data_IF_599001372313
#
_entry.id   IF_599001372313
#
_cell.length_a   1.000
_cell.length_b   1.000
_cell.length_c   1.000
_cell.angle_alpha   90.00
_cell.angle_beta   90.00
_cell.angle_gamma   90.00
#
_symmetry.space_group_name_H-M   'P 1'
#
loop_
_entity.id
_entity.type
_entity.pdbx_description
1 polymer ?
#
# COMPACT_ATOMS: atom_id res chain seq x y z
N UNK A 1 -12.42 7.61 -22.17
CA UNK A 1 -13.13 8.80 -20.67
C UNK A 1 -14.33 9.78 -20.87
N UNK A 2 -15.13 9.53 -21.91
CA UNK A 2 -16.63 9.52 -21.85
C UNK A 2 -17.28 8.88 -21.10
N UNK A 3 -17.24 7.70 -20.66
CA UNK A 3 -17.99 6.68 -20.52
C UNK A 3 -17.57 6.98 -18.65
N UNK A 4 -16.27 7.59 -18.69
CA UNK A 4 -15.90 7.29 -17.02
C UNK A 4 -16.56 9.00 -16.63
N UNK A 5 -16.83 9.75 -17.47
CA UNK A 5 -17.49 11.18 -17.08
C UNK A 5 -19.14 11.08 -16.76
N UNK A 6 -19.86 9.84 -18.03
CA UNK A 6 -20.90 9.87 -17.80
C UNK A 6 -21.06 9.07 -16.51
N UNK A 7 -20.47 8.15 -15.93
CA UNK A 7 -20.64 7.57 -14.87
C UNK A 7 -20.55 8.35 -13.70
N UNK A 8 -19.59 9.01 -13.70
CA UNK A 8 -19.27 10.08 -12.47
C UNK A 8 -20.28 11.20 -12.13
N UNK A 9 -20.77 11.47 -13.37
CA UNK A 9 -22.09 12.39 -14.03
C UNK A 9 -23.54 11.52 -13.00
N UNK A 10 -23.58 10.46 -13.45
CA UNK A 10 -24.58 9.68 -12.68
C UNK A 10 -24.11 9.84 -11.42
N UNK A 11 -23.34 9.67 -10.68
CA UNK A 11 -23.08 9.87 -9.09
C UNK A 11 -22.30 8.93 -8.99
N UNK A 12 -21.36 7.97 -9.35
CA UNK A 12 -20.45 7.28 -9.08
C UNK A 12 -19.33 7.98 -8.86
N UNK A 13 -18.68 8.49 -7.83
CA UNK A 13 -17.71 9.20 -7.05
C UNK A 13 -16.16 8.66 -7.04
N UNK A 14 -16.11 7.24 -6.38
CA UNK A 14 -15.11 7.15 -5.84
C UNK A 14 -15.06 5.55 -6.49
N UNK A 15 -13.53 5.28 -6.58
CA UNK A 15 -13.22 3.94 -6.93
C UNK A 15 -11.64 4.11 -5.84
N UNK A 16 -12.15 2.29 -5.60
CA UNK A 16 -11.62 1.40 -4.61
C UNK A 16 -9.81 0.63 -5.90
N UNK A 17 -8.98 0.49 -5.67
CA UNK A 17 -7.68 0.23 -6.36
C UNK A 17 -6.56 -0.19 -5.63
N UNK A 18 -6.22 -1.56 -5.91
CA UNK A 18 -5.59 -2.16 -5.20
C UNK A 18 -4.01 -1.69 -6.00
N UNK A 19 -2.83 -0.97 -5.76
CA UNK A 19 -1.70 -1.06 -5.94
C UNK A 19 -1.23 -2.08 -5.53
N UNK A 20 -0.99 -2.68 -4.61
CA UNK A 20 -0.36 -4.12 -3.85
C UNK A 20 0.94 -3.58 -3.44
N UNK A 21 1.68 -3.46 -4.76
CA UNK A 21 3.18 -3.36 -4.98
C UNK A 21 3.39 -1.99 -6.04
N UNK A 22 4.57 -1.59 -6.26
CA UNK A 22 5.07 -0.63 -6.99
C UNK A 22 6.06 -1.23 -7.90
N UNK A 23 6.56 -2.20 -7.86
CA UNK A 23 7.19 -3.47 -8.05
C UNK A 23 7.05 -3.83 -9.24
N UNK A 24 7.31 -4.21 -10.53
CA UNK A 24 6.99 -4.78 -11.67
C UNK A 24 7.10 -6.29 -11.47
N UNK A 25 8.58 -6.66 -10.58
CA UNK A 25 9.09 -7.87 -10.04
C UNK A 25 7.99 -8.20 -9.33
N UNK A 26 7.03 -7.84 -8.11
CA UNK A 26 6.88 -7.75 -6.88
C UNK A 26 5.35 -8.61 -7.49
N UNK A 27 4.28 -7.70 -8.78
CA UNK A 27 3.13 -7.37 -9.12
C UNK A 27 3.36 -8.90 -9.91
N UNK A 28 4.57 -8.77 -10.60
CA UNK A 28 4.21 -10.63 -11.64
C UNK A 28 4.50 -11.57 -10.75
N UNK A 29 5.09 -11.52 -9.43
CA UNK A 29 5.05 -13.14 -8.71
C UNK A 29 3.29 -13.25 -7.70
N UNK A 30 3.28 -12.26 -7.32
CA UNK A 30 1.57 -12.14 -7.25
C UNK A 30 0.32 -12.04 -7.91
N UNK A 31 0.92 -12.58 -9.35
CA UNK A 31 -0.13 -12.29 -10.25
C UNK A 31 -0.78 -11.30 -10.62
N UNK A 32 -0.64 -10.25 -10.48
CA UNK A 32 -1.39 -9.19 -10.66
C UNK A 32 -2.30 -8.66 -11.55
N UNK A 33 -1.41 -8.99 -12.64
CA UNK A 33 -1.86 -8.64 -14.20
C UNK A 33 -2.02 -7.30 -14.21
N UNK A 34 -1.13 -6.58 -13.80
CA UNK A 34 -1.06 -5.12 -13.88
C UNK A 34 1.18 -4.69 -13.68
N UNK A 35 1.29 -3.79 -14.50
CA UNK A 35 2.77 -3.19 -14.16
C UNK A 35 2.23 -1.50 -13.36
N UNK A 36 3.36 -0.94 -12.58
CA UNK A 36 3.60 -0.07 -12.02
C UNK A 36 3.06 1.01 -12.91
N UNK A 37 3.15 1.31 -14.22
CA UNK A 37 3.21 2.40 -15.05
C UNK A 37 1.47 2.19 -15.66
N UNK A 38 0.61 0.93 -15.43
CA UNK A 38 -0.40 1.11 -15.98
C UNK A 38 -1.30 1.44 -14.95
N UNK A 39 -0.95 1.38 -13.53
CA UNK A 39 -1.26 1.40 -11.98
C UNK A 39 -1.61 3.33 -12.11
N UNK A 40 -0.31 3.83 -12.10
CA UNK A 40 -0.47 5.16 -12.33
C UNK A 40 -1.20 5.81 -13.38
N UNK A 41 -1.25 5.16 -14.97
CA UNK A 41 -2.62 5.66 -15.95
C UNK A 41 -3.49 5.39 -15.35
N UNK A 42 -4.12 4.99 -14.57
CA UNK A 42 -5.28 4.38 -14.59
C UNK A 42 -5.80 5.00 -13.02
N UNK A 43 -5.43 5.51 -12.67
CA UNK A 43 -5.36 5.95 -11.43
C UNK A 43 -5.39 7.73 -11.55
N UNK A 44 -4.96 8.05 -12.58
CA UNK A 44 -4.49 9.71 -13.08
C UNK A 44 -5.79 9.59 -13.87
N UNK A 45 -6.05 8.45 -14.96
CA UNK A 45 -7.24 8.82 -15.47
C UNK A 45 -8.52 9.19 -15.08
N UNK A 46 -8.76 8.29 -13.90
CA UNK A 46 -9.94 8.33 -13.15
C UNK A 46 -9.75 9.70 -12.53
N UNK A 47 -9.10 10.23 -11.89
CA UNK A 47 -9.15 11.48 -11.14
C UNK A 47 -9.23 12.81 -12.02
N UNK A 48 -8.85 12.74 -13.60
CA UNK A 48 -9.51 13.56 -14.88
C UNK A 48 -10.64 13.05 -14.76
N UNK A 49 -11.06 12.20 -14.69
CA UNK A 49 -12.81 12.22 -14.84
C UNK A 49 -13.62 13.07 -13.54
N UNK A 50 -13.01 12.89 -12.35
CA UNK A 50 -13.67 13.70 -11.60
C UNK A 50 -14.04 12.71 -10.36
N UNK A 51 -13.14 11.37 -10.28
CA UNK A 51 -13.26 10.63 -9.07
C UNK A 51 -12.31 10.48 -8.31
N UNK A 52 -12.83 10.43 -6.92
CA UNK A 52 -11.59 10.57 -5.93
C UNK A 52 -11.17 8.62 -5.84
N UNK A 53 -9.80 8.78 -6.00
CA UNK A 53 -9.23 7.37 -5.84
C UNK A 53 -8.91 7.06 -4.41
N UNK A 54 -9.27 5.94 -3.83
CA UNK A 54 -8.56 5.33 -2.41
C UNK A 54 -7.92 4.05 -3.00
N UNK A 55 -6.42 3.65 -2.87
CA UNK A 55 -5.36 2.96 -3.27
C UNK A 55 -5.28 2.43 -1.53
N UNK A 56 -4.81 1.16 -2.21
CA UNK A 56 -4.08 0.38 -1.58
C UNK A 56 -2.95 -0.24 -1.68
N UNK A 57 -2.15 -0.78 -0.43
CA UNK A 57 -1.01 -1.33 -1.05
C UNK A 57 -0.92 -2.53 0.03
N UNK A 58 0.28 -3.48 -0.10
CA UNK A 58 0.01 -4.48 0.90
C UNK A 58 1.68 -4.38 1.26
N UNK A 59 2.12 -4.03 2.46
CA UNK A 59 3.74 -4.34 2.98
C UNK A 59 3.52 -5.74 3.70
N UNK A 60 4.89 -6.47 3.27
CA UNK A 60 5.46 -8.10 3.36
C UNK A 60 4.57 -8.33 2.07
N UNK A 61 4.13 -8.00 1.06
CA UNK A 61 4.04 -8.54 -0.25
C UNK A 61 5.48 -8.87 -1.40
N UNK A 62 6.84 -8.22 -1.11
CA UNK A 62 7.58 -8.39 -1.16
C UNK A 62 8.69 -9.82 -0.53
N UNK A 63 7.92 -10.08 0.41
CA UNK A 63 9.06 -10.78 1.60
C UNK A 63 10.03 -10.16 1.52
N UNK A 64 10.72 -10.95 2.35
CA UNK A 64 12.23 -10.06 2.99
C UNK A 64 13.06 -10.03 1.77
N UNK A 65 13.00 -10.88 0.34
CA UNK A 65 14.12 -10.79 -0.85
C UNK A 65 14.06 -9.52 -1.38
N UNK A 66 12.48 -8.83 -1.73
CA UNK A 66 12.16 -8.36 -2.28
C UNK A 66 11.46 -6.39 -1.89
N UNK A 67 11.83 -6.66 -0.65
CA UNK A 67 11.15 -5.58 0.24
C UNK A 67 11.56 -4.22 0.11
N UNK A 68 13.01 -4.73 -0.37
CA UNK A 68 13.56 -2.84 -0.55
C UNK A 68 13.00 -2.26 -2.12
N UNK A 69 12.47 -3.31 -2.69
CA UNK A 69 12.45 -2.60 -4.27
C UNK A 69 10.79 -2.87 -4.03
N UNK A 70 9.67 -3.41 -3.94
CA UNK A 70 8.68 -3.22 -3.38
C UNK A 70 8.43 -1.70 -2.69
N UNK A 71 9.04 -1.25 -1.76
CA UNK A 71 8.68 -0.06 -0.82
C UNK A 71 9.41 1.17 -1.75
N UNK A 72 10.65 0.88 -2.64
CA UNK A 72 10.94 1.77 -3.33
C UNK A 72 10.10 2.19 -4.25
N UNK A 73 9.30 0.96 -5.15
CA UNK A 73 8.83 1.24 -6.40
C UNK A 73 7.21 1.79 -5.69
N UNK A 74 6.60 1.03 -4.85
CA UNK A 74 5.50 1.74 -4.45
C UNK A 74 5.72 3.19 -4.12
N UNK A 75 6.45 4.00 -3.46
CA UNK A 75 7.03 4.93 -2.98
C UNK A 75 6.41 5.81 -4.29
N UNK A 76 7.32 5.07 -4.85
CA UNK A 76 7.11 5.86 -6.68
C UNK A 76 5.84 5.77 -7.42
N UNK A 77 5.45 4.94 -7.65
CA UNK A 77 4.17 4.87 -7.86
C UNK A 77 3.31 5.99 -7.05
N UNK A 78 3.08 5.85 -5.55
CA UNK A 78 2.12 6.98 -5.04
C UNK A 78 2.30 7.94 -5.38
N UNK A 79 3.78 8.23 -4.98
CA UNK A 79 4.31 10.07 -5.43
C UNK A 79 3.98 10.66 -7.26
N UNK A 80 4.16 9.44 -8.17
CA UNK A 80 3.47 9.87 -9.48
C UNK A 80 2.23 10.26 -9.51
N UNK A 81 1.28 9.39 -8.95
CA UNK A 81 -0.23 9.50 -9.13
C UNK A 81 -1.42 10.42 -7.93
N UNK A 82 -0.26 10.44 -6.88
CA UNK A 82 -0.99 10.94 -6.03
C UNK A 82 -2.37 11.05 -5.18
N UNK A 83 -3.20 9.82 -5.28
CA UNK A 83 -4.31 9.03 -5.22
C UNK A 83 -4.69 9.62 -3.33
N UNK A 84 -6.03 9.87 -3.87
CA UNK A 84 -7.04 11.06 -2.69
C UNK A 84 -6.60 10.52 -1.14
N UNK A 85 -6.83 9.13 -1.08
CA UNK A 85 -6.18 7.94 -0.02
C UNK A 85 -5.35 7.26 -0.23
N UNK A 86 -4.32 7.01 0.38
CA UNK A 86 -3.89 5.16 0.33
C UNK A 86 -3.83 4.53 2.05
N UNK A 87 -4.38 3.55 2.06
CA UNK A 87 -4.53 2.43 2.75
C UNK A 87 -3.01 1.60 2.54
N UNK A 88 -2.24 1.55 4.00
CA UNK A 88 -0.99 0.21 3.72
C UNK A 88 -1.77 -0.74 5.13
N UNK A 89 -2.02 -1.76 4.09
CA UNK A 89 -2.04 -3.29 4.89
C UNK A 89 -1.11 -4.38 4.79
N UNK A 90 -1.17 -4.71 6.05
CA UNK A 90 0.15 -6.19 6.07
C UNK A 90 -0.65 -7.56 5.67
N UNK A 91 0.26 -8.09 4.53
CA UNK A 91 -0.14 -9.29 4.29
C UNK A 91 -0.62 -10.37 5.35
N UNK A 92 -1.89 -10.80 4.93
CA UNK A 92 -2.33 -11.94 5.37
C UNK A 92 -2.67 -13.01 4.87
N UNK A 93 -1.61 -14.19 4.84
CA UNK A 93 -2.47 -15.29 4.11
C UNK A 93 -3.23 -16.78 5.11
N UNK A 94 -4.28 -16.25 4.32
CA UNK A 94 -5.51 -17.85 4.58
C UNK A 94 -5.18 -18.51 4.51
N UNK A 95 -5.12 -20.06 5.30
CA UNK A 95 -4.69 -20.86 5.21
C UNK A 95 -5.14 -21.42 3.93
N UNK A 96 -6.17 -21.40 3.14
CA UNK A 96 -6.99 -21.59 1.92
C UNK A 96 -6.23 -20.81 0.65
N UNK A 97 -5.49 -20.17 0.65
CA UNK A 97 -5.13 -19.46 -0.32
C UNK A 97 -2.98 -19.60 0.11
N UNK A 98 -2.55 -19.73 1.12
CA UNK A 98 -1.27 -20.23 1.63
C UNK A 98 -0.16 -20.49 0.07
N UNK A 99 -0.77 -21.74 0.15
CA UNK A 99 -0.19 -22.72 -0.96
C UNK A 99 -0.03 -22.51 -2.14
N UNK A 100 -1.05 -21.95 -2.46
CA UNK A 100 -1.64 -21.60 -4.06
C UNK A 100 -0.76 -20.06 -4.26
N UNK A 101 -0.42 -19.33 -2.81
CA UNK A 101 0.05 -17.89 -2.89
C UNK A 101 1.95 -18.24 -3.73
N UNK A 102 2.42 -19.62 -2.37
CA UNK A 102 3.53 -19.89 -2.73
C UNK A 102 3.91 -20.38 -3.39
N UNK A 103 3.06 -21.10 -4.79
CA UNK A 103 2.84 -21.62 -5.76
C UNK A 103 3.63 -20.55 -6.86
N UNK A 104 2.36 -19.87 -6.54
CA UNK A 104 2.37 -18.40 -7.55
C UNK A 104 3.63 -17.98 -7.56
N UNK A 105 4.25 -17.39 -6.41
CA UNK A 105 5.06 -16.72 -6.44
C UNK A 105 6.60 -16.87 -6.51
N UNK A 106 6.91 -18.27 -7.47
CA UNK A 106 7.74 -19.01 -8.13
C UNK A 106 8.83 -18.14 -7.60
N UNK A 107 9.06 -19.14 -6.29
CA UNK A 107 10.73 -18.52 -5.81
C UNK A 107 10.09 -18.82 -4.35
N UNK A 108 11.37 -18.62 -3.38
CA UNK A 108 11.72 -18.61 -2.33
C UNK A 108 10.61 -17.12 -1.51
N UNK A 109 9.83 -17.74 -0.85
CA UNK A 109 9.02 -16.62 -0.18
C UNK A 109 9.53 -16.23 1.63
N UNK A 110 9.94 -15.99 1.96
CA UNK A 110 10.32 -15.61 3.30
C UNK A 110 9.39 -14.16 3.66
N UNK A 111 8.53 -14.58 4.86
CA UNK A 111 7.52 -13.91 5.38
C UNK A 111 8.02 -12.88 6.02
N UNK A 112 7.71 -11.63 5.99
CA UNK A 112 8.77 -10.48 6.67
C UNK A 112 7.86 -10.38 8.21
N UNK A 113 8.58 -10.32 9.43
CA UNK A 113 7.91 -10.26 10.65
C UNK A 113 7.20 -8.73 10.89
N UNK A 114 6.46 -8.13 12.41
CA UNK A 114 6.25 -7.07 12.14
C UNK A 114 6.57 -6.06 12.53
N UNK A 115 7.82 -5.82 12.99
CA UNK A 115 9.53 -4.90 13.03
C UNK A 115 9.90 -4.77 11.58
N UNK A 116 10.08 -5.86 11.07
CA UNK A 116 10.52 -5.89 9.35
C UNK A 116 9.16 -5.06 8.59
N UNK A 117 8.01 -5.22 9.16
CA UNK A 117 7.04 -4.50 8.53
C UNK A 117 6.92 -2.99 8.97
N UNK A 118 6.64 -2.84 9.87
CA UNK A 118 7.78 -2.05 10.58
C UNK A 118 8.43 -0.44 9.99
N UNK A 119 9.23 -1.28 9.75
CA UNK A 119 10.72 -1.01 8.68
C UNK A 119 9.89 -0.48 7.23
N UNK A 120 9.51 -1.41 6.63
CA UNK A 120 9.01 -1.27 5.01
C UNK A 120 7.66 0.19 5.32
N UNK A 121 6.77 0.08 6.63
CA UNK A 121 5.87 1.14 6.19
C UNK A 121 7.02 2.43 7.09
N UNK A 122 7.59 2.78 7.84
CA UNK A 122 8.62 3.88 7.76
C UNK A 122 9.29 4.49 6.23
N UNK A 123 10.07 3.40 5.44
CA UNK A 123 10.75 3.19 4.61
C UNK A 123 9.72 3.96 3.29
N UNK A 124 8.12 3.24 3.59
CA UNK A 124 7.58 3.72 2.45
C UNK A 124 7.31 4.99 2.54
N UNK A 125 6.80 5.61 3.96
CA UNK A 125 6.23 6.82 4.46
C UNK A 125 7.69 8.16 3.96
N UNK A 126 8.90 7.60 4.37
CA UNK A 126 9.70 8.65 4.13
C UNK A 126 10.25 8.56 2.54
N UNK A 127 9.89 7.98 1.75
CA UNK A 127 10.00 7.80 0.19
C UNK A 127 8.83 8.13 -0.45
N UNK A 128 7.70 8.95 -0.25
CA UNK A 128 6.47 9.15 -0.80
C UNK A 128 6.78 10.38 -0.78
N UNK A 129 6.99 11.31 -2.27
CA UNK A 129 6.95 12.67 -2.46
C UNK A 129 6.46 13.13 -3.48
N UNK A 130 5.54 14.30 -2.46
CA UNK A 130 4.18 14.70 -3.18
C UNK A 130 3.72 15.84 -3.09
N UNK A 131 3.35 16.81 -3.68
CA UNK A 131 2.76 18.04 -3.29
C UNK A 131 1.35 17.99 -3.51
N UNK A 132 1.20 16.91 -3.65
CA UNK A 132 -0.89 17.26 -3.34
C UNK A 132 -0.48 16.48 -2.06
N UNK A 133 -2.18 16.44 -1.85
CA UNK A 133 -2.68 16.31 -0.49
C UNK A 133 -3.06 14.79 -0.56
N UNK A 134 -2.52 13.67 0.03
CA UNK A 134 -3.07 12.09 -0.23
C UNK A 134 -3.12 12.08 1.54
N UNK A 135 -4.37 11.22 2.10
CA UNK A 135 -4.99 10.90 3.24
C UNK A 135 -4.46 9.71 3.46
N UNK A 136 -3.35 9.11 4.06
CA UNK A 136 -2.98 8.16 4.50
C UNK A 136 -2.83 7.39 5.66
N UNK A 137 -3.35 6.19 5.59
CA UNK A 137 -4.06 5.43 6.53
C UNK A 137 -2.85 3.57 6.47
N UNK A 138 -2.19 3.46 7.67
CA UNK A 138 -2.26 1.90 8.21
C UNK A 138 -2.90 1.60 9.74
N UNK A 139 -3.76 1.74 9.41
CA UNK A 139 -4.93 1.18 10.45
C UNK A 139 -5.95 0.36 10.31
N UNK A 140 -5.55 -0.50 8.96
CA UNK A 140 -6.42 -1.85 8.85
C UNK A 140 -6.24 -2.91 9.82
N UNK A 141 -7.55 -3.53 10.06
CA UNK A 141 -7.53 -5.03 11.04
C UNK A 141 -5.85 -5.06 11.06
N UNK A 142 -5.52 -6.26 10.13
CA UNK A 142 -4.42 -6.47 9.92
C UNK A 142 -2.80 -5.78 10.49
N UNK A 143 -3.14 -4.67 10.35
CA UNK A 143 -1.53 -3.98 10.76
C UNK A 143 -1.30 -4.13 11.87
N UNK A 144 0.01 -4.17 12.47
CA UNK A 144 0.60 -4.93 13.63
C UNK A 144 0.05 -3.01 14.45
N UNK A 145 1.01 -1.99 13.92
CA UNK A 145 0.90 -0.62 14.53
C UNK A 145 0.28 0.60 13.47
N UNK A 146 -0.38 1.37 14.54
CA UNK A 146 -1.78 2.31 13.56
C UNK A 146 -0.85 3.40 13.62
N UNK A 147 -0.46 3.72 11.64
CA UNK A 147 -0.08 5.09 12.04
C UNK A 147 -0.89 5.69 11.01
N UNK A 148 -1.50 7.47 11.10
CA UNK A 148 -2.35 7.87 9.75
C UNK A 148 -1.07 9.61 10.15
N UNK A 149 -1.62 9.83 8.92
CA UNK A 149 -1.81 11.52 8.55
C UNK A 149 -2.16 12.02 7.17
N UNK A 150 -1.42 13.18 6.82
CA UNK A 150 -2.00 13.71 5.33
C UNK A 150 -0.55 14.02 4.94
N UNK A 151 0.01 13.48 3.61
CA UNK A 151 0.80 14.22 2.75
C UNK A 151 0.76 15.38 2.68
N UNK A 152 1.13 16.78 1.87
CA UNK A 152 3.05 16.39 3.03
C UNK A 152 3.09 16.67 4.16
N UNK A 153 1.91 17.06 4.48
CA UNK A 153 2.06 18.27 5.82
C UNK A 153 2.40 17.03 7.10
N UNK A 154 1.91 15.91 7.19
CA UNK A 154 1.60 14.98 8.46
C UNK A 154 3.09 14.38 8.04
N UNK A 155 3.83 14.51 6.92
CA UNK A 155 5.12 13.10 7.14
C UNK A 155 6.03 12.56 7.64
N UNK A 156 6.66 14.26 8.42
CA UNK A 156 8.18 13.96 9.50
C UNK A 156 6.94 13.30 11.00
N UNK A 157 5.67 13.88 10.92
CA UNK A 157 5.11 13.07 12.66
C UNK A 157 4.72 11.44 12.41
N UNK A 158 4.66 11.68 11.00
CA UNK A 158 4.47 9.58 10.70
C UNK A 158 5.53 8.97 11.31
N UNK A 159 6.86 9.47 10.27
CA UNK A 159 7.90 9.15 10.65
C UNK A 159 8.07 9.11 12.10
N UNK A 160 8.29 10.16 12.93
CA UNK A 160 8.69 10.52 13.82
C UNK A 160 7.82 9.55 15.24
N UNK A 161 6.57 8.90 14.68
CA UNK A 161 5.83 8.18 15.21
C UNK A 161 6.24 6.65 14.80
N UNK A 162 6.37 6.32 14.27
CA UNK A 162 7.08 5.08 13.44
C UNK A 162 8.23 4.57 13.71
N UNK A 163 9.28 6.05 14.33
CA UNK A 163 10.18 5.74 15.02
C UNK A 163 10.31 5.51 16.28
N UNK A 164 9.49 6.07 16.89
CA UNK A 164 9.17 6.24 18.29
C UNK A 164 8.46 4.31 18.60
N UNK A 165 7.32 3.99 17.78
CA UNK A 165 7.11 2.57 17.86
C UNK A 165 8.16 1.58 17.56
N UNK A 166 9.25 1.70 16.77
CA UNK A 166 9.92 0.41 16.84
C UNK A 166 10.95 0.41 18.41
N UNK A 167 10.73 1.56 19.26
CA UNK A 167 11.11 1.21 20.67
C UNK A 167 10.50 0.88 21.66
N UNK A 168 8.55 0.75 21.46
CA UNK A 168 8.05 0.44 22.20
C UNK A 168 7.26 -0.83 21.70
N UNK A 169 7.57 -1.99 21.55
CA UNK A 169 7.21 -3.21 21.04
C UNK A 169 5.45 -3.10 21.96
N UNK A 170 5.67 -2.80 22.79
CA UNK A 170 4.42 -2.71 23.49
C UNK A 170 2.97 -2.68 23.46
N UNK A 171 2.90 -1.33 22.51
CA UNK A 171 1.83 -1.16 21.97
C UNK A 171 1.43 -1.62 20.69
N UNK A 172 1.67 -2.58 20.38
CA UNK A 172 1.97 -3.37 19.46
C UNK A 172 0.43 -4.37 19.05
N UNK A 173 -0.32 -4.37 17.95
CA UNK A 173 -1.78 -4.74 18.15
C UNK A 173 -1.38 -6.78 18.31
N UNK A 174 -2.00 -7.04 19.38
CA UNK A 174 -1.92 -8.42 19.54
C UNK A 174 -2.14 -9.53 18.44
N UNK A 175 -1.53 -10.22 17.86
CA UNK A 175 -2.17 -11.18 16.48
C UNK A 175 -3.25 -11.90 16.57
N UNK A 176 -3.46 -12.02 17.98
CA UNK A 176 -5.18 -12.82 18.09
C UNK A 176 -6.34 -11.64 18.05
N UNK A 177 -5.76 -10.19 17.69
CA UNK A 177 -6.82 -9.29 17.94
C UNK A 177 -6.66 -8.42 16.01
N UNK A 178 -5.96 -9.52 15.02
CA UNK A 178 -5.98 -9.03 13.96
C UNK A 178 -6.84 -9.66 12.95
N UNK A 179 -7.00 -9.10 12.03
CA UNK A 179 -7.81 -9.42 11.38
C UNK A 179 -8.13 -8.98 9.70
N UNK A 180 -8.66 -9.65 8.77
CA UNK A 180 -8.64 -9.23 7.44
C UNK A 180 -10.02 -9.53 7.22
#
# INVERSE_FOLDING_TARGET
PEELKRMNEAGLDMFYLGIESGSDTVLKKVTKGAVAKTIIKSVNKAKEAGYVMSCMVILGLGGKKYSKEHIKGTAEVISACSPNYVGALTLYLENGIKQEFLEKYQGEFVRINDDESLDELHDLISKIDTKDEIVFRANHGSNAYTVKGTFPQDKQDMIDKVEWMKQHPEIMRPQGLRGF
#
